data_IF_184960285800
#
_entry.id   IF_184960285800
#
_cell.length_a   1.000
_cell.length_b   1.000
_cell.length_c   1.000
_cell.angle_alpha   90.00
_cell.angle_beta   90.00
_cell.angle_gamma   90.00
#
_symmetry.space_group_name_H-M   'P 1'
#
loop_
_entity.id
_entity.type
_entity.pdbx_description
1 polymer ?
#
# COMPACT_ATOMS: atom_id res chain seq x y z
N UNK A 1 59.02 -45.56 19.22
CA UNK A 1 58.81 -44.26 18.95
C UNK A 1 58.03 -43.65 17.81
N UNK A 2 56.55 -43.79 17.62
CA UNK A 2 56.06 -42.49 16.74
C UNK A 2 55.00 -42.03 17.00
N UNK A 3 54.33 -40.91 17.19
CA UNK A 3 53.64 -39.73 18.29
C UNK A 3 52.26 -39.56 17.42
N UNK A 4 51.48 -39.39 18.04
CA UNK A 4 50.37 -38.11 18.30
C UNK A 4 49.15 -38.92 16.98
N UNK A 5 47.75 -38.75 17.08
CA UNK A 5 47.11 -37.63 17.70
C UNK A 5 45.29 -37.70 18.70
N UNK A 6 45.07 -37.62 19.80
CA UNK A 6 43.88 -37.51 20.23
C UNK A 6 43.19 -36.05 19.41
N UNK A 7 42.25 -36.39 18.84
CA UNK A 7 41.16 -35.45 18.73
C UNK A 7 40.00 -35.95 18.90
N UNK A 8 39.07 -35.56 19.96
CA UNK A 8 37.31 -35.80 20.18
C UNK A 8 36.73 -34.61 18.71
N UNK A 9 35.54 -35.54 18.38
CA UNK A 9 34.20 -35.12 17.50
C UNK A 9 33.84 -33.96 18.72
N UNK A 10 33.60 -33.05 18.74
CA UNK A 10 32.89 -32.25 19.78
C UNK A 10 31.23 -32.52 18.25
N UNK A 11 30.51 -32.78 19.45
CA UNK A 11 28.86 -32.81 18.28
C UNK A 11 28.93 -31.36 19.01
N UNK A 12 28.38 -30.95 17.11
CA UNK A 12 27.35 -29.25 17.84
C UNK A 12 26.18 -29.62 16.06
N UNK A 13 25.08 -29.64 17.18
CA UNK A 13 23.61 -29.14 16.38
C UNK A 13 23.54 -27.90 16.28
N UNK A 14 23.74 -27.60 15.20
CA UNK A 14 22.92 -26.03 14.81
C UNK A 14 21.35 -26.46 14.81
N UNK A 15 20.48 -25.93 16.06
CA UNK A 15 19.04 -25.66 16.23
C UNK A 15 19.44 -24.27 15.99
N UNK A 16 18.82 -24.35 14.65
CA UNK A 16 18.15 -23.18 13.74
C UNK A 16 16.63 -22.83 14.30
N UNK A 17 16.90 -22.10 14.98
CA UNK A 17 15.65 -21.22 15.54
C UNK A 17 15.23 -20.54 14.46
N UNK A 18 14.08 -20.89 13.92
CA UNK A 18 13.62 -20.15 12.85
C UNK A 18 12.48 -19.17 13.12
N UNK A 19 13.23 -17.71 13.30
CA UNK A 19 12.40 -16.82 14.10
C UNK A 19 10.84 -16.79 12.76
N UNK A 20 10.04 -16.56 12.96
CA UNK A 20 9.14 -16.78 12.45
C UNK A 20 8.32 -15.21 12.39
N UNK A 21 8.65 -14.18 11.44
CA UNK A 21 8.40 -12.69 11.18
C UNK A 21 6.63 -12.84 10.79
N UNK A 22 5.96 -12.46 12.27
CA UNK A 22 4.93 -11.91 11.81
C UNK A 22 4.66 -10.72 11.18
N UNK A 23 4.12 -10.86 9.72
CA UNK A 23 3.63 -9.95 8.90
C UNK A 23 2.52 -9.29 9.00
N UNK A 24 2.48 -8.78 9.89
CA UNK A 24 1.08 -7.47 10.23
C UNK A 24 0.17 -7.13 8.96
N UNK A 25 -0.29 -7.52 8.22
CA UNK A 25 -0.83 -6.98 6.98
C UNK A 25 -1.48 -5.98 7.60
N UNK A 26 -1.11 -4.65 7.44
CA UNK A 26 -2.35 -3.29 7.92
C UNK A 26 -3.37 -3.59 7.18
N UNK A 27 -4.06 -2.66 7.04
CA UNK A 27 -5.46 -2.15 6.23
C UNK A 27 -5.18 -1.81 4.55
N UNK A 28 -5.65 -2.75 3.74
CA UNK A 28 -5.40 -2.19 2.72
C UNK A 28 -6.47 -1.23 1.92
N UNK A 29 -6.95 -0.50 3.14
CA UNK A 29 -8.34 1.20 2.98
C UNK A 29 -8.29 1.79 4.02
N UNK A 30 -8.55 2.48 3.51
CA UNK A 30 -7.98 3.94 4.32
C UNK A 30 -10.14 4.84 3.36
N UNK A 31 -10.67 5.15 4.91
CA UNK A 31 -11.72 6.02 5.15
C UNK A 31 -11.45 7.85 4.73
N UNK A 32 -12.23 8.58 4.35
CA UNK A 32 -11.77 9.67 4.58
C UNK A 32 -12.42 10.40 3.24
N UNK A 33 -12.35 11.80 3.21
CA UNK A 33 -12.72 13.07 2.16
C UNK A 33 -12.13 13.17 1.34
N UNK A 34 -12.12 12.98 -0.06
CA UNK A 34 -10.76 13.50 -0.86
C UNK A 34 -11.40 15.24 -0.93
N UNK A 35 -9.82 15.54 -0.33
CA UNK A 35 -9.61 16.86 -0.09
C UNK A 35 -8.44 17.95 -1.30
N UNK A 36 -7.77 16.93 -2.57
CA UNK A 36 -7.49 17.24 -3.68
C UNK A 36 -7.22 16.26 -4.94
N UNK A 37 -7.62 16.64 -5.96
CA UNK A 37 -7.35 15.99 -7.46
C UNK A 37 -6.53 16.37 -8.16
N UNK A 38 -5.52 15.47 -8.90
CA UNK A 38 -5.21 16.31 -10.41
C UNK A 38 -5.21 14.72 -11.29
N UNK A 39 -4.78 15.40 -12.33
CA UNK A 39 -4.85 14.41 -13.46
C UNK A 39 -3.41 14.02 -13.96
N UNK A 40 -2.35 13.42 -14.62
CA UNK A 40 -1.56 12.96 -14.66
C UNK A 40 -1.45 11.90 -15.50
N UNK A 41 -0.65 11.71 -16.52
CA UNK A 41 -0.35 10.60 -17.35
C UNK A 41 -1.39 9.67 -18.20
N UNK A 42 -3.21 10.13 -17.77
CA UNK A 42 -4.10 9.47 -17.86
C UNK A 42 -4.27 8.89 -16.77
N UNK A 43 -4.12 8.72 -15.37
CA UNK A 43 -4.26 8.64 -14.20
C UNK A 43 -5.15 9.77 -13.63
N UNK A 44 -5.94 9.77 -12.23
CA UNK A 44 -6.32 10.81 -11.69
C UNK A 44 -5.86 10.22 -10.30
N UNK A 45 -5.07 11.31 -9.77
CA UNK A 45 -4.63 11.43 -7.97
C UNK A 45 -5.33 12.07 -7.61
N UNK A 46 -5.54 11.34 -6.37
CA UNK A 46 -6.39 11.94 -5.42
C UNK A 46 -5.79 11.62 -3.79
N UNK A 47 -6.04 12.52 -3.28
CA UNK A 47 -5.65 12.99 -1.95
C UNK A 47 -6.74 12.51 -0.66
N UNK A 48 -6.69 11.68 0.02
CA UNK A 48 -7.68 12.02 1.10
C UNK A 48 -7.50 13.02 2.68
N UNK A 49 -8.18 13.15 3.00
CA UNK A 49 -7.90 14.22 4.57
C UNK A 49 -7.02 13.37 5.50
N UNK A 50 -7.59 12.37 5.63
CA UNK A 50 -6.95 11.02 6.49
C UNK A 50 -5.55 10.39 6.00
N UNK A 51 -4.95 10.72 5.30
CA UNK A 51 -3.67 10.09 4.40
C UNK A 51 -3.77 8.63 3.65
N UNK A 52 -3.01 7.99 3.88
CA UNK A 52 -2.54 6.91 3.28
C UNK A 52 -2.93 5.29 4.14
N UNK A 53 -3.53 4.20 3.04
CA UNK A 53 -3.52 3.23 4.26
C UNK A 53 -1.92 2.64 4.39
N UNK A 54 -1.84 1.48 4.88
CA UNK A 54 -0.51 1.46 5.53
C UNK A 54 0.33 0.68 4.59
N UNK A 55 -0.27 -0.19 3.75
CA UNK A 55 0.30 -0.73 2.94
C UNK A 55 0.42 0.37 1.45
N UNK A 56 0.47 1.75 1.42
CA UNK A 56 0.52 2.35 0.69
C UNK A 56 2.23 3.51 1.52
N UNK A 57 2.66 2.95 2.98
CA UNK A 57 3.53 3.42 3.21
C UNK A 57 4.80 3.85 2.26
N UNK A 58 5.03 5.47 2.44
CA UNK A 58 6.40 5.71 1.35
C UNK A 58 5.56 6.21 -0.16
N UNK A 59 4.29 6.15 -0.12
CA UNK A 59 3.88 7.14 -1.43
C UNK A 59 4.00 8.45 -1.63
N UNK A 60 4.78 9.35 -2.51
CA UNK A 60 5.30 10.62 -2.75
C UNK A 60 3.65 11.26 -1.63
N UNK A 61 4.15 12.54 -0.62
CA UNK A 61 3.56 13.59 -0.58
C UNK A 61 1.42 13.19 -0.20
N UNK A 62 1.42 11.70 -0.18
CA UNK A 62 -0.04 11.23 0.33
C UNK A 62 -1.15 10.85 -0.80
N UNK A 63 -0.28 10.85 -2.01
CA UNK A 63 -1.28 10.78 -3.15
C UNK A 63 -1.34 9.09 -3.18
N UNK A 64 -3.07 8.82 -3.97
CA UNK A 64 -3.22 7.87 -4.65
C UNK A 64 -3.65 7.78 -5.83
N UNK A 65 -3.27 7.08 -6.76
CA UNK A 65 -3.55 7.05 -8.29
C UNK A 65 -4.42 5.91 -8.49
N UNK A 66 -5.67 6.75 -8.79
CA UNK A 66 -6.82 6.05 -9.82
C UNK A 66 -6.06 5.44 -11.17
N UNK A 67 -5.41 4.50 -11.59
CA UNK A 67 -5.04 4.33 -13.13
C UNK A 67 -5.82 4.25 -13.91
N UNK A 68 -5.74 4.66 -15.35
CA UNK A 68 -5.82 4.51 -16.70
C UNK A 68 -6.94 3.70 -16.88
N UNK A 69 -6.74 2.33 -16.56
CA UNK A 69 -7.82 1.10 -16.79
C UNK A 69 -8.89 1.25 -15.82
N UNK A 70 -8.91 2.02 -14.63
CA UNK A 70 -10.10 2.04 -13.76
C UNK A 70 -10.69 3.38 -14.08
N UNK A 71 -11.34 3.31 -15.64
CA UNK A 71 -11.82 4.24 -15.95
C UNK A 71 -13.53 4.88 -15.44
N UNK A 72 -14.12 4.09 -14.59
CA UNK A 72 -15.50 4.01 -13.59
C UNK A 72 -14.93 4.77 -12.51
N UNK A 73 -14.13 4.57 -11.86
CA UNK A 73 -13.65 4.81 -10.74
C UNK A 73 -13.26 6.22 -11.09
N UNK A 74 -12.09 6.79 -11.84
CA UNK A 74 -12.17 8.11 -12.77
C UNK A 74 -13.44 9.05 -12.59
N UNK A 75 -13.95 8.38 -13.41
CA UNK A 75 -15.57 9.11 -14.42
C UNK A 75 -16.34 9.39 -12.67
N UNK A 76 -16.38 8.57 -11.90
CA UNK A 76 -17.30 8.83 -10.74
C UNK A 76 -16.21 10.25 -9.86
N UNK A 77 -14.99 9.87 -9.57
CA UNK A 77 -14.35 11.36 -8.69
C UNK A 77 -14.75 12.31 -9.22
N UNK A 78 -14.17 12.40 -10.64
CA UNK A 78 -14.56 13.63 -11.62
C UNK A 78 -15.93 13.83 -11.94
N UNK A 79 -16.65 13.32 -12.02
CA UNK A 79 -18.31 13.88 -11.73
C UNK A 79 -18.68 14.12 -10.84
N UNK A 80 -18.35 13.74 -9.27
CA UNK A 80 -18.88 14.58 -7.79
C UNK A 80 -17.44 15.85 -7.86
N UNK A 81 -16.36 15.78 -8.69
CA UNK A 81 -15.82 16.97 -9.04
C UNK A 81 -16.47 18.22 -9.48
N UNK A 82 -16.73 17.75 -10.56
CA UNK A 82 -17.75 18.82 -11.58
C UNK A 82 -19.06 18.73 -11.10
N UNK A 83 -19.34 18.02 -10.32
CA UNK A 83 -20.97 18.60 -9.38
C UNK A 83 -20.82 19.37 -8.40
N UNK A 84 -19.67 19.74 -7.90
CA UNK A 84 -19.60 20.33 -6.48
C UNK A 84 -19.66 19.46 -5.52
N UNK A 85 -19.99 18.13 -5.69
CA UNK A 85 -20.01 17.07 -4.50
C UNK A 85 -18.86 16.47 -3.96
N UNK A 86 -18.12 16.76 -4.61
CA UNK A 86 -16.53 15.27 -4.06
C UNK A 86 -16.40 15.89 -2.64
N UNK A 87 -15.92 17.49 -1.62
CA UNK A 87 -16.06 17.51 -0.05
C UNK A 87 -17.15 16.92 0.48
N UNK A 88 -18.54 16.25 0.22
CA UNK A 88 -19.99 16.15 0.67
C UNK A 88 -20.23 14.76 0.48
N UNK A 89 -19.15 13.97 -0.03
CA UNK A 89 -18.92 12.40 0.37
C UNK A 89 -17.83 11.73 0.77
N UNK A 90 -18.02 11.39 2.01
CA UNK A 90 -17.08 10.07 2.41
C UNK A 90 -17.04 8.88 1.50
N UNK A 91 -15.92 8.31 1.67
CA UNK A 91 -15.15 7.38 0.74
C UNK A 91 -14.32 6.51 1.57
N UNK A 92 -14.38 5.13 1.09
CA UNK A 92 -13.76 3.99 1.34
C UNK A 92 -12.54 3.75 0.31
N UNK A 93 -11.35 3.89 0.34
CA UNK A 93 -10.77 3.92 -0.91
C UNK A 93 -9.68 2.63 -0.84
N UNK A 94 -10.12 1.59 -1.49
CA UNK A 94 -9.32 0.40 -1.10
C UNK A 94 -7.57 0.75 -2.43
N UNK A 95 -6.76 -0.01 -1.77
CA UNK A 95 -5.39 -0.20 -2.88
C UNK A 95 -4.98 -1.27 -2.76
N UNK A 96 -3.87 -1.39 -4.07
CA UNK A 96 -2.94 -2.74 -3.91
C UNK A 96 -1.95 -3.10 -3.49
N UNK A 97 -1.41 -1.59 -3.01
CA UNK A 97 -0.22 -0.80 -2.68
C UNK A 97 0.95 -0.54 -3.78
N UNK A 98 1.89 0.22 -3.43
CA UNK A 98 2.91 0.51 -4.00
C UNK A 98 2.99 -0.23 -5.67
N UNK A 99 2.60 0.76 -6.47
CA UNK A 99 2.72 0.11 -7.84
C UNK A 99 3.55 1.34 -8.71
N UNK A 100 5.19 0.89 -9.28
CA UNK A 100 5.60 2.16 -9.83
C UNK A 100 6.25 3.43 -8.99
N UNK A 101 5.87 3.15 -7.84
CA UNK A 101 6.31 4.32 -6.82
C UNK A 101 4.84 4.89 -6.57
N UNK A 102 3.66 4.80 -7.01
CA UNK A 102 2.72 5.65 -6.44
C UNK A 102 1.55 4.24 -6.07
N UNK A 103 0.69 5.18 -4.92
CA UNK A 103 -0.23 4.25 -4.20
C UNK A 103 -1.50 4.00 -5.13
N UNK A 104 -1.45 2.39 -5.71
CA UNK A 104 -3.08 2.60 -6.77
C UNK A 104 -3.91 2.20 -6.21
N UNK A 105 -4.76 2.72 -6.42
CA UNK A 105 -5.87 2.62 -6.02
C UNK A 105 -6.46 1.47 -6.95
N UNK A 106 -7.62 0.86 -6.31
CA UNK A 106 -8.31 -0.56 -7.26
C UNK A 106 -10.01 -0.72 -6.70
N UNK A 107 -9.95 0.27 -6.19
CA UNK A 107 -11.59 -0.14 -5.84
C UNK A 107 -11.77 1.42 -5.08
N UNK A 108 -13.48 2.12 -4.94
CA UNK A 108 -13.47 3.84 -4.34
C UNK A 108 -14.73 3.13 -4.18
N UNK A 109 -15.66 2.89 -2.85
CA UNK A 109 -16.77 2.67 -1.87
C UNK A 109 -17.00 3.74 -1.47
N UNK A 110 -18.68 4.35 -1.88
CA UNK A 110 -18.58 6.09 -1.24
C UNK A 110 -19.74 4.94 0.32
N UNK A 111 -19.15 6.33 1.47
CA UNK A 111 -20.24 5.72 2.51
C UNK A 111 -20.70 7.03 3.80
#
# INVERSE_FOLDING_TARGET
MSKKIVRGAIVSAIVGLGISHSASAGPNYQEGWVIDITMAGGEVMIRLDTGLPDNCAGAPYGWMSIPATGKPMQAYILGLQLRGDLGDVQMRVFTAGLVNGSCSVNQIDPT
#
